data_IF_382217466183
#
_entry.id   IF_382217466183
#
_cell.length_a   1.000
_cell.length_b   1.000
_cell.length_c   1.000
_cell.angle_alpha   90.00
_cell.angle_beta   90.00
_cell.angle_gamma   90.00
#
_symmetry.space_group_name_H-M   'P 1'
#
loop_
_entity.id
_entity.type
_entity.pdbx_description
1 polymer ?
#
# COMPACT_ATOMS: atom_id res chain seq x y z
N UNK A 1 13.77 -22.34 32.20
CA UNK A 1 13.15 -21.68 33.07
C UNK A 1 11.57 -21.62 32.07
N UNK A 2 10.78 -22.05 32.58
CA UNK A 2 9.25 -22.19 32.22
C UNK A 2 8.13 -21.18 32.81
N UNK A 3 8.29 -20.43 31.76
CA UNK A 3 7.26 -19.09 31.95
C UNK A 3 6.12 -19.56 32.06
N UNK A 4 5.50 -19.73 33.03
CA UNK A 4 3.74 -20.36 33.15
C UNK A 4 2.93 -19.51 31.94
N UNK A 5 2.69 -20.58 31.41
CA UNK A 5 1.33 -19.87 29.98
C UNK A 5 0.29 -19.13 30.83
N UNK A 6 -0.47 -19.54 31.56
CA UNK A 6 -1.31 -18.46 32.65
C UNK A 6 -1.12 -17.21 32.89
N UNK A 7 0.64 -16.86 32.97
CA UNK A 7 0.98 -15.30 33.23
C UNK A 7 0.94 -14.75 32.16
N UNK A 8 0.79 -15.36 30.84
CA UNK A 8 1.27 -14.69 29.54
C UNK A 8 -0.49 -14.92 28.80
N UNK A 9 -1.36 -15.30 29.63
CA UNK A 9 -2.78 -14.88 29.27
C UNK A 9 -3.24 -13.75 30.60
N UNK A 10 -2.93 -14.04 31.21
CA UNK A 10 -2.91 -12.63 32.47
C UNK A 10 -2.45 -11.38 31.85
N UNK A 11 -1.33 -11.09 31.39
CA UNK A 11 -1.07 -9.89 30.80
C UNK A 11 -1.54 -9.59 29.20
N UNK A 12 -2.19 -9.97 28.70
CA UNK A 12 -2.93 -9.89 27.68
C UNK A 12 -4.66 -9.25 27.95
N UNK A 13 -4.67 -10.28 29.29
CA UNK A 13 -6.18 -9.99 30.09
C UNK A 13 -6.07 -8.29 30.33
N UNK A 14 -4.63 -7.95 31.15
CA UNK A 14 -4.38 -6.78 31.78
C UNK A 14 -4.35 -5.66 30.87
N UNK A 15 -3.85 -6.12 29.77
CA UNK A 15 -3.44 -4.85 28.74
C UNK A 15 -4.89 -4.41 28.04
N UNK A 16 -5.82 -5.20 28.07
CA UNK A 16 -7.06 -5.20 27.62
C UNK A 16 -8.34 -4.25 28.57
N UNK A 17 -7.70 -4.29 29.94
CA UNK A 17 -8.33 -3.56 30.60
C UNK A 17 -7.66 -1.61 31.38
N UNK A 18 -6.93 -1.68 30.54
CA UNK A 18 -5.71 -0.35 30.76
C UNK A 18 -6.28 0.84 30.26
N UNK A 19 -6.80 0.64 28.55
CA UNK A 19 -7.05 1.48 27.60
C UNK A 19 -8.29 2.21 27.52
N UNK A 20 -9.46 2.91 28.70
CA UNK A 20 -10.07 3.95 28.72
C UNK A 20 -9.24 5.52 28.72
N UNK A 21 -8.16 5.62 27.66
CA UNK A 21 -7.98 7.01 27.37
C UNK A 21 -9.49 7.64 26.58
N UNK A 22 -9.52 8.52 27.38
CA UNK A 22 -10.66 9.70 26.95
C UNK A 22 -9.56 10.23 25.24
N UNK A 23 -10.20 9.64 23.84
CA UNK A 23 -9.76 10.05 22.68
C UNK A 23 -10.01 11.61 22.72
N UNK A 24 -9.25 12.89 23.06
CA UNK A 24 -9.39 14.03 22.63
C UNK A 24 -9.65 13.77 21.05
N UNK A 25 -11.09 13.47 20.65
CA UNK A 25 -11.44 13.96 19.00
C UNK A 25 -11.13 15.57 18.20
N UNK A 26 -10.11 16.31 18.30
CA UNK A 26 -10.58 17.22 17.61
C UNK A 26 -11.57 16.88 16.63
N UNK A 27 -13.10 17.55 16.78
CA UNK A 27 -14.04 17.48 15.47
C UNK A 27 -13.43 18.51 14.98
N UNK A 28 -12.91 17.99 13.32
CA UNK A 28 -13.25 18.72 12.48
C UNK A 28 -14.47 19.32 12.09
N UNK A 29 -15.29 20.57 12.41
CA UNK A 29 -16.68 21.14 12.29
C UNK A 29 -16.63 20.74 11.14
N UNK A 30 -17.75 20.39 10.57
CA UNK A 30 -18.32 20.03 9.29
C UNK A 30 -19.72 21.51 9.76
N UNK A 31 -20.03 22.19 8.93
CA UNK A 31 -20.71 23.51 8.41
C UNK A 31 -22.06 22.75 9.14
N UNK A 32 -22.87 22.44 10.25
CA UNK A 32 -23.86 22.69 10.45
C UNK A 32 -25.04 23.40 9.70
N UNK A 33 -25.36 23.29 8.83
CA UNK A 33 -26.77 24.40 8.06
C UNK A 33 -28.04 23.75 9.62
N UNK A 34 -28.39 24.59 10.43
CA UNK A 34 -29.81 24.22 11.45
C UNK A 34 -30.74 24.55 10.55
N UNK A 35 -31.84 23.66 10.40
CA UNK A 35 -32.76 23.25 9.81
C UNK A 35 -33.38 22.18 9.31
N UNK A 36 -34.03 21.36 10.52
CA UNK A 36 -34.53 20.27 10.55
C UNK A 36 -33.44 19.26 10.37
N UNK A 37 -33.68 18.28 11.73
CA UNK A 37 -33.07 17.07 12.27
C UNK A 37 -32.19 16.32 11.14
N UNK A 38 -32.41 16.69 9.34
CA UNK A 38 -31.76 15.92 8.49
C UNK A 38 -30.59 15.85 7.99
N UNK A 39 -30.02 15.27 8.61
CA UNK A 39 -28.44 15.05 7.92
C UNK A 39 -28.18 14.04 6.56
N UNK A 40 -27.77 15.21 5.45
CA UNK A 40 -28.01 15.13 4.09
C UNK A 40 -26.41 14.41 4.55
N UNK A 41 -25.82 13.22 3.76
CA UNK A 41 -24.44 13.21 3.65
C UNK A 41 -23.21 13.86 2.90
N UNK A 42 -23.87 14.29 2.02
CA UNK A 42 -23.26 14.88 1.04
C UNK A 42 -23.26 16.37 0.91
N UNK A 43 -24.09 16.38 1.89
CA UNK A 43 -24.15 18.48 2.23
C UNK A 43 -25.68 18.73 1.58
N UNK A 44 -26.40 17.93 1.01
CA UNK A 44 -27.66 18.12 0.29
C UNK A 44 -28.70 16.93 0.42
N UNK A 45 -30.27 17.09 -0.11
CA UNK A 45 -31.20 16.35 -0.42
C UNK A 45 -30.73 15.98 -1.85
N UNK A 46 -30.22 14.38 -1.94
CA UNK A 46 -30.29 14.09 -2.95
C UNK A 46 -31.37 13.52 -4.10
N UNK A 47 -32.42 13.39 -2.68
CA UNK A 47 -33.84 12.96 -3.44
C UNK A 47 -34.50 13.43 -4.28
N UNK A 48 -34.07 14.75 -4.20
CA UNK A 48 -34.39 15.94 -5.11
C UNK A 48 -33.92 15.82 -6.47
N UNK A 49 -33.42 15.10 -6.83
CA UNK A 49 -32.18 15.48 -8.26
C UNK A 49 -32.05 14.02 -8.72
N UNK A 50 -32.58 13.86 -10.27
CA UNK A 50 -32.04 13.20 -11.08
C UNK A 50 -30.66 12.73 -10.95
N UNK A 51 -30.29 11.11 -11.05
CA UNK A 51 -28.66 11.00 -10.53
C UNK A 51 -28.30 10.11 -11.95
N UNK A 52 -27.21 10.77 -12.60
CA UNK A 52 -26.10 10.11 -13.58
C UNK A 52 -24.93 9.30 -12.71
N UNK A 53 -24.59 8.32 -13.45
CA UNK A 53 -23.31 8.02 -12.50
C UNK A 53 -22.35 7.34 -13.81
N UNK A 54 -21.16 7.28 -13.06
CA UNK A 54 -19.75 6.73 -14.22
C UNK A 54 -18.47 6.71 -13.76
N UNK A 55 -17.43 7.12 -14.61
CA UNK A 55 -16.21 6.09 -14.58
C UNK A 55 -15.84 7.52 -15.17
N UNK A 56 -14.53 8.05 -14.75
CA UNK A 56 -13.84 8.65 -15.54
C UNK A 56 -12.70 8.12 -16.60
N UNK A 57 -13.24 8.22 -17.92
CA UNK A 57 -11.82 7.38 -18.95
C UNK A 57 -10.80 8.28 -18.93
N UNK A 58 -9.98 6.99 -19.50
CA UNK A 58 -8.44 7.39 -19.51
C UNK A 58 -8.41 8.73 -20.46
N UNK A 59 -7.21 9.60 -20.05
CA UNK A 59 -7.28 10.87 -20.58
C UNK A 59 -8.42 11.61 -20.49
N UNK A 60 -9.39 11.65 -20.07
CA UNK A 60 -10.26 12.73 -19.88
C UNK A 60 -9.84 13.07 -18.30
N UNK A 61 -10.12 15.05 -19.72
CA UNK A 61 -10.12 15.94 -18.35
C UNK A 61 -11.05 16.57 -17.73
N UNK A 62 -11.02 17.28 -16.97
CA UNK A 62 -12.45 18.14 -15.80
C UNK A 62 -13.21 18.53 -16.96
N UNK A 63 -12.62 20.11 -17.39
CA UNK A 63 -13.68 20.21 -18.55
C UNK A 63 -14.12 19.36 -19.71
N UNK A 64 -13.61 18.30 -19.96
CA UNK A 64 -14.08 17.82 -21.12
C UNK A 64 -15.33 16.82 -20.16
N UNK A 65 -14.90 16.03 -19.25
CA UNK A 65 -16.32 15.03 -18.64
C UNK A 65 -17.32 16.35 -17.81
N UNK A 66 -17.31 17.87 -17.71
CA UNK A 66 -17.86 18.59 -17.16
C UNK A 66 -18.58 19.13 -18.42
N UNK A 67 -18.19 19.34 -19.41
CA UNK A 67 -18.56 19.25 -21.05
C UNK A 67 -19.47 18.46 -21.36
N UNK A 68 -19.83 16.55 -21.28
CA UNK A 68 -20.22 16.09 -21.36
C UNK A 68 -21.59 15.81 -20.52
N UNK A 69 -21.58 16.39 -19.14
CA UNK A 69 -22.58 16.80 -18.35
C UNK A 69 -23.15 17.40 -18.65
N UNK A 70 -23.18 18.56 -19.46
CA UNK A 70 -23.75 19.59 -19.98
C UNK A 70 -23.39 20.66 -19.46
N UNK A 71 -22.46 20.33 -18.67
CA UNK A 71 -21.78 22.09 -18.26
C UNK A 71 -21.00 22.97 -19.67
N UNK A 72 -21.42 23.89 -19.88
CA UNK A 72 -20.22 24.81 -20.12
C UNK A 72 -19.39 25.12 -20.30
N UNK A 73 -18.54 25.47 -21.21
CA UNK A 73 -16.77 25.24 -20.90
C UNK A 73 -16.14 26.34 -19.72
N UNK A 74 -16.79 27.79 -20.01
CA UNK A 74 -16.49 28.75 -19.27
C UNK A 74 -16.87 28.46 -17.97
N UNK A 75 -18.01 27.91 -17.49
CA UNK A 75 -18.81 27.80 -16.48
C UNK A 75 -17.72 26.82 -15.40
N UNK A 76 -17.23 25.53 -16.70
CA UNK A 76 -16.62 24.74 -15.92
C UNK A 76 -15.08 25.54 -15.36
N UNK A 77 -14.32 26.18 -16.29
CA UNK A 77 -13.43 26.84 -15.64
C UNK A 77 -13.64 28.00 -14.45
N UNK A 78 -14.91 28.75 -14.47
CA UNK A 78 -15.08 29.25 -13.44
C UNK A 78 -15.30 28.68 -12.09
N UNK A 79 -15.82 27.30 -12.18
CA UNK A 79 -15.89 26.46 -11.14
C UNK A 79 -14.48 26.10 -10.68
N UNK A 80 -13.78 25.78 -11.65
CA UNK A 80 -12.25 25.25 -10.98
C UNK A 80 -11.61 26.25 -10.39
N UNK A 81 -11.99 27.83 -10.89
CA UNK A 81 -11.52 28.66 -10.09
C UNK A 81 -11.72 29.53 -8.72
N UNK A 82 -13.19 29.02 -8.51
CA UNK A 82 -13.95 29.41 -6.97
C UNK A 82 -13.56 28.09 -6.01
N UNK A 83 -12.86 27.04 -6.90
CA UNK A 83 -12.75 26.05 -5.66
C UNK A 83 -11.49 25.60 -5.96
N UNK A 84 -10.17 25.79 -6.20
CA UNK A 84 -8.81 25.78 -6.58
C UNK A 84 -8.16 25.39 -4.45
N UNK A 85 -9.00 25.92 -3.90
CA UNK A 85 -8.28 25.40 -2.71
C UNK A 85 -8.83 24.42 -2.00
N UNK A 86 -10.34 23.92 -2.41
CA UNK A 86 -10.59 22.45 -2.10
C UNK A 86 -10.21 21.29 -3.30
N UNK A 87 -10.74 21.51 -4.41
CA UNK A 87 -10.63 21.00 -5.55
C UNK A 87 -9.90 20.69 -6.34
N UNK A 88 -8.47 20.24 -7.01
CA UNK A 88 -7.59 20.42 -7.71
C UNK A 88 -8.15 19.02 -9.04
N UNK A 89 -8.59 19.59 -10.08
CA UNK A 89 -8.51 18.81 -11.23
C UNK A 89 -7.25 18.36 -11.87
N UNK A 90 -6.07 18.46 -11.86
CA UNK A 90 -4.82 17.75 -12.08
C UNK A 90 -4.75 16.45 -11.31
N UNK A 91 -5.28 16.12 -10.09
CA UNK A 91 -5.56 14.93 -8.75
C UNK A 91 -6.77 14.04 -9.80
N UNK A 92 -6.98 14.26 -10.63
CA UNK A 92 -8.31 13.03 -11.12
C UNK A 92 -7.34 12.00 -11.45
N UNK A 93 -8.28 10.74 -11.55
CA UNK A 93 -7.60 9.82 -12.33
C UNK A 93 -8.58 8.63 -12.61
N UNK A 94 -7.93 8.47 -13.67
CA UNK A 94 -8.86 7.51 -14.54
C UNK A 94 -9.28 6.42 -13.98
N UNK A 95 -10.25 6.03 -14.09
CA UNK A 95 -11.44 4.69 -13.09
C UNK A 95 -12.22 5.16 -11.96
N UNK A 96 -11.67 6.43 -11.45
CA UNK A 96 -12.54 7.05 -10.76
C UNK A 96 -14.13 7.23 -11.01
N UNK A 97 -14.42 7.10 -9.83
CA UNK A 97 -16.30 7.11 -10.10
C UNK A 97 -16.72 8.79 -9.69
N UNK A 98 -17.90 9.09 -10.26
CA UNK A 98 -18.14 10.19 -10.27
C UNK A 98 -20.06 10.09 -10.06
N UNK A 99 -20.72 10.91 -9.62
CA UNK A 99 -22.12 10.74 -9.61
C UNK A 99 -22.93 12.64 -10.26
N UNK A 100 -23.38 12.46 -11.40
CA UNK A 100 -24.36 13.77 -11.40
C UNK A 100 -25.16 13.82 -11.18
N UNK A 101 -25.92 15.27 -10.58
CA UNK A 101 -26.95 15.66 -10.18
C UNK A 101 -27.92 16.33 -10.45
N UNK A 102 -29.03 16.10 -11.19
CA UNK A 102 -30.21 17.23 -12.08
C UNK A 102 -31.09 17.27 -11.78
N UNK A 103 -31.34 18.90 -11.76
CA UNK A 103 -33.19 19.54 -11.26
C UNK A 103 -33.27 19.23 -12.86
N UNK A 104 -35.39 19.72 -12.48
CA UNK A 104 -35.79 19.69 -13.31
C UNK A 104 -36.83 18.62 -14.23
N UNK A 105 -36.72 17.43 -13.33
CA UNK A 105 -37.29 16.02 -13.66
C UNK A 105 -38.58 16.41 -14.97
N UNK A 106 -39.38 17.62 -14.30
CA UNK A 106 -40.31 17.49 -15.38
C UNK A 106 -40.50 19.18 -16.05
N UNK A 107 -39.41 19.43 -16.43
CA UNK A 107 -38.89 20.45 -17.48
C UNK A 107 -37.95 19.78 -18.31
N UNK A 108 -38.31 20.42 -19.99
CA UNK A 108 -37.46 19.54 -20.66
C UNK A 108 -36.18 20.07 -20.79
N UNK A 109 -35.79 20.82 -19.89
CA UNK A 109 -34.03 21.06 -19.60
C UNK A 109 -33.53 20.36 -18.34
N UNK A 110 -32.66 19.88 -18.53
CA UNK A 110 -32.13 19.07 -17.07
C UNK A 110 -30.68 19.97 -16.84
N UNK A 111 -30.80 20.36 -15.54
CA UNK A 111 -29.50 21.70 -14.91
C UNK A 111 -29.24 20.70 -14.11
N UNK A 112 -27.59 20.65 -14.28
CA UNK A 112 -26.56 20.15 -13.60
C UNK A 112 -26.38 20.88 -12.52
N UNK A 113 -26.93 20.34 -11.26
CA UNK A 113 -26.48 21.54 -10.10
C UNK A 113 -25.06 21.17 -9.10
N UNK A 114 -25.33 19.73 -9.40
CA UNK A 114 -23.92 18.91 -8.67
C UNK A 114 -23.35 17.76 -8.79
N UNK A 115 -21.95 17.46 -8.83
CA UNK A 115 -21.19 16.24 -9.09
C UNK A 115 -20.43 16.20 -7.78
N UNK A 116 -20.38 14.54 -7.48
CA UNK A 116 -19.79 14.21 -6.78
C UNK A 116 -18.54 13.51 -7.18
N UNK A 117 -17.18 13.66 -6.80
CA UNK A 117 -16.28 13.15 -7.54
C UNK A 117 -15.28 12.22 -6.07
N UNK A 118 -15.17 10.41 -6.39
CA UNK A 118 -14.86 9.63 -5.68
C UNK A 118 -13.21 9.85 -5.98
N UNK A 119 -12.46 10.39 -5.44
CA UNK A 119 -11.05 10.18 -5.18
C UNK A 119 -10.83 8.87 -4.94
N UNK A 120 -11.31 7.88 -3.62
CA UNK A 120 -10.62 7.02 -3.45
C UNK A 120 -12.42 6.36 -2.88
N UNK A 121 -12.39 4.94 -2.01
CA UNK A 121 -13.88 4.28 -1.31
C UNK A 121 -14.21 5.43 -0.28
N UNK A 122 -13.43 6.20 0.56
CA UNK A 122 -14.13 7.11 1.79
C UNK A 122 -14.10 8.69 1.12
N UNK A 123 -13.23 8.76 0.32
CA UNK A 123 -12.54 10.55 -0.08
C UNK A 123 -13.54 10.81 -0.93
N UNK A 124 -14.52 11.75 -0.79
CA UNK A 124 -14.90 12.62 -2.12
C UNK A 124 -15.11 13.64 -2.21
N UNK A 125 -15.35 14.56 -3.14
CA UNK A 125 -15.70 16.00 -3.34
C UNK A 125 -16.58 16.47 -3.76
N UNK A 126 -17.23 17.13 -3.69
CA UNK A 126 -18.75 17.47 -4.02
C UNK A 126 -18.38 18.88 -4.65
N UNK A 127 -18.82 19.04 -5.94
CA UNK A 127 -18.72 20.33 -6.26
C UNK A 127 -20.50 21.20 -7.02
N UNK A 128 -20.56 21.70 -6.63
CA UNK A 128 -22.05 22.80 -6.63
C UNK A 128 -21.67 23.55 -8.23
N UNK A 129 -22.30 22.82 -9.22
CA UNK A 129 -22.25 23.46 -10.68
C UNK A 129 -23.18 24.53 -11.25
N UNK A 130 -24.08 24.94 -10.50
CA UNK A 130 -24.67 26.40 -10.61
C UNK A 130 -24.39 27.54 -9.44
N UNK A 131 -24.10 28.65 -10.18
CA UNK A 131 -23.68 30.11 -9.62
C UNK A 131 -24.62 30.23 -7.75
N UNK A 132 -24.34 30.66 -6.50
CA UNK A 132 -22.39 30.35 -6.56
C UNK A 132 -21.80 29.29 -6.91
N UNK A 133 -20.58 29.49 -7.19
CA UNK A 133 -19.99 27.78 -7.64
C UNK A 133 -18.98 27.49 -6.10
N UNK A 134 -18.93 26.37 -5.54
CA UNK A 134 -18.78 26.19 -4.46
C UNK A 134 -18.38 24.36 -4.14
N UNK A 135 -17.45 24.09 -3.49
CA UNK A 135 -17.07 22.61 -2.98
C UNK A 135 -17.05 22.38 -2.04
N UNK A 136 -17.21 21.30 -1.44
CA UNK A 136 -16.48 20.84 -0.32
C UNK A 136 -15.61 18.94 -0.12
N UNK A 137 -15.22 18.99 0.99
CA UNK A 137 -14.85 17.63 1.05
C UNK A 137 -15.94 17.03 1.69
N UNK A 138 -16.18 15.47 1.83
CA UNK A 138 -16.90 14.76 2.37
C UNK A 138 -16.21 13.37 2.54
N UNK A 139 -15.87 13.17 3.59
CA UNK A 139 -15.42 11.54 3.86
C UNK A 139 -16.04 10.93 4.35
N UNK A 140 -17.07 9.58 4.00
CA UNK A 140 -17.30 8.22 4.77
C UNK A 140 -16.95 7.92 5.87
N UNK A 141 -17.81 7.39 7.05
CA UNK A 141 -17.02 7.60 8.21
C UNK A 141 -16.80 5.80 8.38
N UNK A 142 -15.98 5.67 8.79
CA UNK A 142 -14.96 4.32 8.81
C UNK A 142 -15.18 3.77 10.17
N UNK A 143 -15.52 2.71 9.77
CA UNK A 143 -15.72 1.99 11.09
C UNK A 143 -14.08 1.03 11.54
N UNK A 144 -13.62 0.73 12.68
CA UNK A 144 -12.82 0.40 13.29
C UNK A 144 -12.88 -0.60 14.27
N UNK A 145 -12.58 -2.12 14.32
CA UNK A 145 -12.51 -3.32 14.76
C UNK A 145 -11.32 -3.88 15.00
N UNK A 146 -11.21 -4.13 16.20
CA UNK A 146 -10.00 -4.73 16.94
C UNK A 146 -10.55 -6.34 16.88
N UNK A 147 -10.12 -7.07 16.15
CA UNK A 147 -9.88 -8.56 15.71
C UNK A 147 -9.03 -9.33 16.44
N UNK A 148 -9.03 -11.01 16.87
CA UNK A 148 -8.16 -12.21 16.77
C UNK A 148 -8.45 -13.11 15.86
N UNK A 149 -7.47 -13.33 15.38
CA UNK A 149 -8.21 -14.55 14.50
C UNK A 149 -6.63 -15.84 14.86
N UNK A 150 -7.11 -17.13 15.05
CA UNK A 150 -6.38 -18.20 15.69
C UNK A 150 -6.79 -19.09 14.08
N UNK A 151 -5.30 -18.90 13.28
CA UNK A 151 -5.74 -20.19 12.38
C UNK A 151 -4.46 -21.34 12.57
N UNK A 152 -5.11 -22.35 12.32
CA UNK A 152 -4.78 -23.75 12.04
C UNK A 152 -4.13 -24.20 10.78
N UNK A 153 -2.85 -24.07 10.50
CA UNK A 153 -3.18 -24.66 8.63
C UNK A 153 -2.91 -26.17 8.33
N UNK A 154 -4.44 -26.32 7.67
CA UNK A 154 -4.90 -27.83 7.34
C UNK A 154 -4.23 -28.19 5.82
N UNK A 155 -4.14 -27.22 5.01
CA UNK A 155 -4.28 -27.61 3.57
C UNK A 155 -2.97 -26.29 3.25
N UNK A 156 -3.35 -24.54 3.26
CA UNK A 156 -2.39 -24.25 2.73
C UNK A 156 -3.33 -22.35 3.50
N UNK A 157 -2.36 -21.80 4.01
CA UNK A 157 -2.28 -20.32 4.73
C UNK A 157 -3.66 -19.58 3.80
N UNK A 158 -4.11 -19.06 2.50
CA UNK A 158 -4.77 -18.77 1.81
C UNK A 158 -6.16 -19.57 2.33
N UNK A 159 -6.07 -20.82 2.05
CA UNK A 159 -7.50 -21.57 2.33
C UNK A 159 -7.80 -21.82 4.12
N UNK A 160 -7.42 -21.60 4.90
CA UNK A 160 -7.54 -21.65 5.96
C UNK A 160 -7.37 -20.57 6.31
N UNK A 161 -7.07 -19.25 6.20
CA UNK A 161 -7.03 -17.98 6.57
C UNK A 161 -9.03 -17.68 5.83
N UNK A 162 -8.84 -17.95 4.61
CA UNK A 162 -10.47 -18.02 4.19
C UNK A 162 -11.52 -18.36 4.39
N UNK A 163 -11.46 -19.95 5.22
CA UNK A 163 -12.16 -20.52 5.94
C UNK A 163 -12.59 -20.02 7.50
N UNK A 164 -11.66 -19.22 7.96
CA UNK A 164 -11.84 -18.47 9.13
C UNK A 164 -12.07 -17.26 8.85
N UNK A 165 -12.30 -16.59 7.76
CA UNK A 165 -12.99 -15.21 7.84
C UNK A 165 -12.52 -14.41 7.60
N UNK A 166 -11.16 -14.76 7.64
CA UNK A 166 -10.07 -13.40 7.90
C UNK A 166 -10.33 -12.55 6.41
N UNK A 167 -9.79 -11.61 6.39
CA UNK A 167 -10.05 -10.70 5.31
C UNK A 167 -8.28 -11.28 4.43
N UNK A 168 -8.51 -11.02 3.28
CA UNK A 168 -7.72 -11.30 1.88
C UNK A 168 -6.16 -10.45 2.23
N UNK A 169 -6.62 -9.19 2.56
CA UNK A 169 -5.46 -7.94 2.92
C UNK A 169 -4.58 -8.42 4.10
N UNK A 170 -5.49 -9.02 5.20
CA UNK A 170 -4.34 -9.71 6.30
C UNK A 170 -3.97 -10.33 6.05
N UNK A 171 -3.92 -11.14 4.74
CA UNK A 171 -2.87 -12.55 4.54
C UNK A 171 -1.55 -11.48 3.84
N UNK A 172 -1.72 -10.68 2.52
CA UNK A 172 -0.60 -9.73 2.67
C UNK A 172 0.19 -9.13 3.48
N UNK A 173 -0.75 -8.32 4.49
CA UNK A 173 0.14 -8.11 5.65
C UNK A 173 1.28 -9.14 6.37
N UNK A 174 0.43 -9.88 6.90
CA UNK A 174 1.37 -11.18 7.31
C UNK A 174 2.88 -11.47 6.90
N UNK A 175 2.15 -11.65 5.08
CA UNK A 175 3.85 -11.76 4.29
C UNK A 175 4.70 -11.16 4.13
N UNK A 176 4.07 -9.78 4.30
CA UNK A 176 5.03 -8.85 4.14
C UNK A 176 5.74 -8.23 5.61
N UNK A 177 5.33 -8.96 6.92
CA UNK A 177 5.50 -9.09 7.87
C UNK A 177 7.13 -10.08 8.52
N UNK A 178 6.53 -11.18 7.48
CA UNK A 178 7.24 -12.55 7.80
C UNK A 178 8.46 -12.66 6.70
N UNK A 179 7.97 -12.38 5.36
CA UNK A 179 8.75 -12.44 4.39
C UNK A 179 10.20 -12.73 4.94
N UNK A 180 10.90 -11.75 5.64
CA UNK A 180 12.55 -12.27 6.20
C UNK A 180 12.86 -13.43 7.04
N UNK A 181 11.50 -13.66 7.43
CA UNK A 181 12.01 -14.82 8.24
C UNK A 181 11.42 -16.15 8.29
N UNK A 182 10.19 -16.08 7.87
CA UNK A 182 9.36 -17.52 6.93
C UNK A 182 9.76 -17.70 5.66
N UNK A 183 9.30 -18.52 5.16
CA UNK A 183 9.67 -19.38 4.06
C UNK A 183 8.25 -19.69 3.76
N UNK A 184 7.38 -18.87 3.58
CA UNK A 184 5.77 -19.24 3.32
C UNK A 184 5.73 -20.20 2.29
N UNK A 185 6.79 -21.07 1.45
CA UNK A 185 6.34 -22.01 0.81
C UNK A 185 6.86 -23.29 1.34
N UNK A 186 7.35 -23.31 2.87
CA UNK A 186 7.81 -24.09 4.04
C UNK A 186 6.71 -24.04 4.76
N UNK A 187 5.64 -23.48 4.47
CA UNK A 187 4.36 -23.54 5.79
C UNK A 187 3.29 -25.24 5.34
N UNK A 188 3.77 -25.57 6.44
CA UNK A 188 2.98 -27.24 6.33
C UNK A 188 2.10 -27.08 7.29
N UNK A 189 0.94 -28.45 6.93
CA UNK A 189 -0.09 -28.54 7.88
C UNK A 189 0.25 -28.63 9.53
N UNK A 190 -0.12 -28.39 10.28
CA UNK A 190 0.10 -28.19 12.10
C UNK A 190 0.66 -26.64 12.44
N UNK A 191 1.14 -25.96 11.39
CA UNK A 191 1.72 -24.69 11.46
C UNK A 191 0.37 -23.98 11.78
N UNK A 192 0.37 -22.55 12.45
CA UNK A 192 -0.83 -21.81 13.47
C UNK A 192 0.00 -20.53 13.42
N UNK A 193 -0.90 -19.46 12.70
CA UNK A 193 -0.87 -18.28 12.80
C UNK A 193 -2.22 -17.54 14.11
N UNK A 194 -1.77 -16.43 14.96
CA UNK A 194 -2.25 -15.85 15.69
C UNK A 194 -2.15 -14.25 15.55
N UNK A 195 -3.02 -13.48 15.48
CA UNK A 195 -3.24 -12.04 14.91
C UNK A 195 -4.08 -11.30 15.74
N UNK A 196 -3.62 -10.31 16.31
CA UNK A 196 -4.53 -9.12 16.52
C UNK A 196 -4.21 -7.97 15.61
N UNK A 197 -5.13 -7.52 14.92
CA UNK A 197 -5.36 -6.49 14.22
C UNK A 197 -6.84 -5.63 14.28
N UNK A 198 -6.18 -4.73 13.83
CA UNK A 198 -7.38 -3.27 13.33
C UNK A 198 -8.26 -3.35 11.85
N UNK A 199 -9.33 -3.84 12.01
CA UNK A 199 -10.14 -3.51 11.07
C UNK A 199 -10.32 -2.50 10.31
N UNK A 200 -10.16 -1.75 9.30
CA UNK A 200 -10.94 -0.46 9.02
C UNK A 200 -12.29 -1.14 8.22
N UNK A 201 -13.14 -0.53 7.96
CA UNK A 201 -14.51 -1.41 7.26
C UNK A 201 -15.23 0.43 6.80
N UNK A 202 -15.59 0.56 5.28
CA UNK A 202 -16.54 1.14 4.91
C UNK A 202 -17.53 0.71 4.30
N UNK A 203 -18.77 0.99 4.92
CA UNK A 203 -20.13 0.54 4.49
C UNK A 203 -20.11 -1.08 4.12
N UNK A 204 -19.36 -1.63 5.15
CA UNK A 204 -19.22 -3.64 5.46
C UNK A 204 -17.86 -4.30 4.39
N UNK A 205 -17.31 -3.14 3.55
CA UNK A 205 -16.12 -3.21 3.16
C UNK A 205 -14.65 -3.73 3.97
N UNK A 206 -13.76 -4.03 3.73
CA UNK A 206 -12.76 -4.05 4.72
C UNK A 206 -12.01 -2.88 3.73
N UNK A 207 -11.14 -2.15 4.02
CA UNK A 207 -10.36 -1.01 3.59
C UNK A 207 -9.32 -0.80 3.77
N UNK A 208 -8.76 -1.05 5.08
CA UNK A 208 -7.46 -1.36 5.78
C UNK A 208 -7.24 -2.46 6.49
N UNK A 209 -6.16 -2.84 7.08
CA UNK A 209 -5.86 -3.46 8.36
C UNK A 209 -4.72 -3.00 8.90
N UNK A 210 -4.41 -2.44 9.88
CA UNK A 210 -2.82 -2.60 11.01
C UNK A 210 -3.09 -3.76 11.95
N UNK A 211 -2.11 -4.34 11.71
CA UNK A 211 -1.61 -5.47 12.80
C UNK A 211 -0.80 -5.20 13.78
N UNK A 212 -1.36 -5.37 14.81
CA UNK A 212 -0.88 -4.79 16.07
C UNK A 212 0.27 -6.02 16.74
N UNK A 213 -0.39 -7.06 16.72
CA UNK A 213 0.55 -8.60 17.09
C UNK A 213 0.59 -9.25 16.32
N UNK A 214 1.14 -10.30 15.85
CA UNK A 214 1.10 -11.82 15.15
C UNK A 214 2.48 -12.95 16.05
N UNK A 215 1.49 -13.75 15.52
CA UNK A 215 2.96 -15.01 15.97
C UNK A 215 2.84 -16.25 14.96
N UNK A 216 3.48 -16.43 14.47
CA UNK A 216 3.67 -18.01 13.37
C UNK A 216 4.29 -18.85 14.20
N UNK A 217 3.72 -19.62 14.35
CA UNK A 217 4.10 -21.61 14.71
C UNK A 217 4.78 -22.23 13.81
N UNK A 218 5.80 -22.54 13.55
CA UNK A 218 6.32 -23.01 12.24
C UNK A 218 7.33 -24.43 12.96
N UNK A 219 7.32 -25.49 12.57
CA UNK A 219 8.52 -26.28 12.34
C UNK A 219 8.42 -26.41 14.19
N UNK A 220 7.86 -26.39 14.99
CA UNK A 220 7.94 -26.25 16.56
C UNK A 220 8.47 -25.01 17.28
N UNK A 221 8.53 -23.74 16.63
CA UNK A 221 9.15 -23.13 16.82
C UNK A 221 8.23 -21.72 16.81
N UNK A 222 8.13 -20.44 17.65
CA UNK A 222 7.44 -19.42 17.64
C UNK A 222 8.21 -17.77 17.55
N UNK A 223 7.15 -17.22 16.29
CA UNK A 223 8.06 -16.02 15.61
C UNK A 223 6.95 -15.42 16.13
N UNK A 224 7.09 -14.57 16.99
CA UNK A 224 6.61 -13.35 17.36
C UNK A 224 6.75 -12.05 16.57
N UNK A 225 6.02 -11.12 15.87
CA UNK A 225 5.87 -9.98 15.87
C UNK A 225 5.20 -8.80 16.41
N UNK A 226 5.71 -7.82 16.77
CA UNK A 226 5.05 -7.19 18.16
C UNK A 226 5.42 -5.74 17.24
N UNK A 227 4.61 -4.79 16.90
CA UNK A 227 4.26 -3.80 16.36
C UNK A 227 4.89 -2.46 16.96
N UNK A 228 5.77 -1.91 16.72
CA UNK A 228 6.49 -0.77 17.42
C UNK A 228 6.63 0.66 16.69
N UNK A 229 6.36 1.66 16.88
CA UNK A 229 7.12 2.90 15.76
C UNK A 229 7.80 3.61 16.55
N UNK A 230 9.31 3.46 16.20
CA UNK A 230 10.39 4.38 16.91
C UNK A 230 10.52 5.42 16.30
N UNK A 231 9.35 5.84 15.64
CA UNK A 231 9.46 7.80 14.59
C UNK A 231 10.27 8.03 14.12
N UNK A 232 10.97 6.68 13.52
CA UNK A 232 12.56 6.62 12.53
C UNK A 232 12.28 6.33 11.15
N UNK A 233 10.82 6.14 11.02
CA UNK A 233 10.10 6.13 9.67
C UNK A 233 10.72 4.27 9.02
N UNK A 234 11.17 3.92 10.13
CA UNK A 234 12.04 2.28 9.61
C UNK A 234 10.92 1.44 9.70
N UNK A 235 11.59 0.22 10.56
CA UNK A 235 10.76 -1.08 10.73
C UNK A 235 9.75 -0.76 11.64
N UNK A 236 8.57 -1.33 11.69
CA UNK A 236 7.49 -0.98 13.03
C UNK A 236 7.14 -2.55 13.55
N UNK A 237 7.95 -3.57 13.14
CA UNK A 237 8.34 -4.80 13.38
C UNK A 237 9.35 -5.41 13.88
N UNK A 238 9.07 -6.06 15.90
CA UNK A 238 10.11 -6.55 16.47
C UNK A 238 9.76 -7.98 17.07
N UNK A 239 10.94 -8.67 17.04
CA UNK A 239 10.66 -9.92 17.99
C UNK A 239 10.57 -9.94 19.34
N UNK A 240 9.85 -10.58 20.14
CA UNK A 240 10.50 -11.01 21.75
C UNK A 240 11.93 -10.35 22.47
N UNK A 241 13.12 -10.30 21.62
CA UNK A 241 13.97 -9.50 21.98
C UNK A 241 14.41 -8.13 21.54
N UNK A 242 13.56 -7.50 21.23
CA UNK A 242 13.65 -6.28 20.22
C UNK A 242 14.75 -6.10 18.93
N UNK A 243 14.49 -7.06 18.61
CA UNK A 243 15.08 -7.29 17.07
C UNK A 243 13.67 -7.02 16.06
N UNK A 244 14.67 -6.03 14.57
CA UNK A 244 14.35 -5.83 14.21
C UNK A 244 13.46 -7.07 12.86
N UNK A 245 11.80 -7.49 12.64
CA UNK A 245 11.69 -8.83 11.90
C UNK A 245 12.33 -8.28 10.78
N UNK A 246 12.72 -7.04 9.81
CA UNK A 246 13.24 -7.05 8.68
C UNK A 246 14.90 -7.30 8.70
N UNK A 247 15.50 -8.63 8.31
CA UNK A 247 16.69 -8.81 8.20
C UNK A 247 17.50 -7.22 7.56
N UNK A 248 19.08 -7.21 8.12
CA UNK A 248 19.64 -6.30 7.42
C UNK A 248 19.96 -6.34 5.85
N UNK A 249 19.60 -7.36 5.31
CA UNK A 249 20.02 -7.81 4.17
C UNK A 249 18.75 -8.85 3.65
N UNK A 250 17.83 -8.31 2.59
CA UNK A 250 17.09 -9.75 1.69
C UNK A 250 17.94 -10.56 1.37
N UNK A 251 17.58 -11.86 1.43
CA UNK A 251 17.92 -12.99 0.52
C UNK A 251 18.79 -12.70 -0.71
N UNK A 252 17.16 -12.22 -1.46
CA UNK A 252 17.73 -11.94 -3.21
C UNK A 252 17.12 -10.62 -2.97
N UNK A 253 16.87 -10.01 -4.60
CA UNK A 253 17.00 -8.80 -4.77
C UNK A 253 15.45 -8.76 -5.31
N UNK A 254 14.63 -9.51 -5.75
CA UNK A 254 13.94 -10.35 -6.55
C UNK A 254 12.98 -11.01 -5.80
N UNK A 255 11.27 -10.97 -5.55
CA UNK A 255 10.43 -11.24 -5.40
C UNK A 255 10.53 -13.12 -5.59
N UNK A 256 10.64 -13.50 -6.62
CA UNK A 256 10.51 -15.15 -7.18
C UNK A 256 11.42 -14.85 -8.21
N UNK A 257 12.67 -15.20 -8.08
CA UNK A 257 13.80 -15.95 -8.65
C UNK A 257 14.39 -16.78 -8.67
N UNK A 258 15.48 -17.59 -9.55
CA UNK A 258 15.93 -18.96 -9.84
C UNK A 258 17.72 -18.25 -10.09
N UNK A 259 18.49 -18.66 -8.87
CA UNK A 259 19.61 -18.70 -8.81
C UNK A 259 20.66 -19.09 -10.14
N UNK A 260 20.78 -18.07 -11.08
CA UNK A 260 21.37 -19.44 -12.09
C UNK A 260 22.62 -19.57 -12.04
N UNK A 261 22.95 -19.08 -11.54
CA UNK A 261 24.96 -18.68 -11.47
C UNK A 261 25.24 -18.27 -10.04
N UNK A 262 25.63 -19.03 -9.06
CA UNK A 262 26.39 -18.16 -7.70
C UNK A 262 27.71 -17.83 -7.74
N UNK A 263 28.07 -17.30 -6.18
CA UNK A 263 29.09 -16.68 -6.76
C UNK A 263 30.54 -17.84 -6.59
N UNK A 264 31.66 -17.54 -7.75
CA UNK A 264 32.89 -18.27 -7.44
C UNK A 264 33.97 -17.62 -7.52
N UNK A 265 35.25 -17.85 -7.39
CA UNK A 265 35.97 -17.09 -7.99
C UNK A 265 37.04 -17.72 -9.39
N UNK A 266 36.72 -19.55 -9.49
CA UNK A 266 37.22 -20.01 -10.28
C UNK A 266 35.72 -21.13 -11.52
N UNK A 267 35.26 -19.89 -12.01
CA UNK A 267 33.65 -20.40 -12.79
C UNK A 267 34.52 -20.42 -14.21
N UNK A 268 34.39 -21.67 -14.93
CA UNK A 268 34.27 -22.12 -15.97
C UNK A 268 33.44 -21.31 -16.63
N UNK A 269 34.44 -20.33 -17.93
CA UNK A 269 32.91 -19.31 -18.63
C UNK A 269 32.31 -20.31 -19.80
N UNK A 270 31.07 -20.48 -19.90
CA UNK A 270 30.52 -21.76 -20.17
C UNK A 270 30.67 -21.61 -21.69
N UNK A 271 31.27 -20.81 -22.48
CA UNK A 271 31.18 -19.83 -24.08
C UNK A 271 32.88 -20.40 -24.58
N UNK A 272 33.58 -19.57 -23.75
CA UNK A 272 35.15 -19.55 -24.05
C UNK A 272 35.56 -20.60 -23.50
N UNK A 273 35.45 -21.33 -22.03
CA UNK A 273 36.14 -22.84 -21.20
C UNK A 273 37.53 -21.52 -20.49
N UNK A 274 37.28 -20.21 -20.70
CA UNK A 274 38.34 -19.71 -19.47
C UNK A 274 37.80 -19.42 -17.98
N UNK A 275 38.86 -19.92 -17.06
CA UNK A 275 38.49 -19.58 -16.00
C UNK A 275 38.24 -18.29 -15.35
N UNK A 276 37.19 -17.79 -15.24
CA UNK A 276 37.37 -15.83 -14.69
C UNK A 276 36.41 -15.75 -13.64
N UNK A 277 36.76 -15.63 -12.78
CA UNK A 277 36.00 -15.11 -11.23
C UNK A 277 34.38 -14.38 -11.50
N UNK A 278 33.37 -15.17 -10.87
CA UNK A 278 31.90 -14.30 -10.99
C UNK A 278 31.85 -14.31 -9.46
N UNK A 279 32.11 -12.53 -9.38
CA UNK A 279 32.41 -11.79 -8.08
C UNK A 279 30.52 -11.18 -7.52
N UNK A 280 29.66 -12.15 -8.23
CA UNK A 280 27.94 -11.98 -7.88
C UNK A 280 27.51 -13.16 -7.61
N UNK A 281 26.37 -13.02 -7.78
CA UNK A 281 25.32 -13.89 -8.22
C UNK A 281 23.94 -13.69 -8.46
N UNK A 282 23.83 -14.37 -9.97
CA UNK A 282 23.02 -14.03 -11.34
C UNK A 282 21.90 -14.50 -11.28
N UNK A 283 20.97 -14.14 -11.02
CA UNK A 283 19.54 -14.61 -10.78
C UNK A 283 18.49 -14.20 -11.91
N UNK A 284 17.99 -15.76 -11.94
CA UNK A 284 17.24 -15.65 -13.52
C UNK A 284 15.63 -15.05 -13.24
N UNK A 285 14.67 -13.87 -14.02
CA UNK A 285 14.14 -13.83 -14.08
C UNK A 285 13.24 -13.46 -15.36
N UNK A 286 11.79 -13.04 -15.58
CA UNK A 286 11.25 -12.36 -16.66
C UNK A 286 11.98 -11.29 -16.88
N UNK A 287 12.40 -10.38 -18.13
CA UNK A 287 13.00 -8.89 -17.96
C UNK A 287 11.51 -8.10 -17.72
N UNK A 288 12.38 -7.24 -17.38
CA UNK A 288 11.12 -6.47 -16.64
C UNK A 288 10.30 -6.40 -15.24
N UNK A 289 11.00 -7.47 -14.25
CA UNK A 289 10.42 -8.11 -13.37
C UNK A 289 11.26 -6.85 -12.31
N UNK A 290 10.42 -6.54 -11.42
CA UNK A 290 10.83 -5.20 -10.16
C UNK A 290 12.28 -6.15 -9.11
N UNK A 291 13.35 -4.79 -9.39
CA UNK A 291 14.62 -5.61 -8.90
C UNK A 291 14.20 -4.45 -7.40
N UNK A 292 14.85 -5.06 -6.39
CA UNK A 292 14.95 -3.99 -5.06
C UNK A 292 16.44 -4.04 -4.47
N UNK A 293 16.09 -3.15 -3.58
CA UNK A 293 17.00 -3.01 -2.57
C UNK A 293 17.11 -4.11 -1.83
N UNK A 294 17.73 -4.34 -1.17
CA UNK A 294 18.09 -5.57 -0.51
C UNK A 294 18.30 -5.26 0.83
N UNK A 295 18.55 -3.38 1.12
CA UNK A 295 18.75 -3.41 2.66
C UNK A 295 18.72 -1.98 2.62
N UNK A 296 18.35 -1.47 3.88
CA UNK A 296 18.01 0.26 3.99
C UNK A 296 19.80 0.69 3.43
N UNK A 297 19.46 1.82 2.60
CA UNK A 297 20.74 2.51 2.39
C UNK A 297 21.17 3.69 1.43
N UNK A 298 22.18 4.32 0.93
CA UNK A 298 22.09 5.79 -0.09
C UNK A 298 22.24 4.64 -1.38
N UNK A 299 21.68 5.49 -2.35
CA UNK A 299 22.14 5.60 -4.25
C UNK A 299 23.38 6.27 -4.37
N UNK A 300 24.50 5.60 -4.38
CA UNK A 300 25.02 6.48 -4.31
C UNK A 300 26.35 6.23 -6.35
N UNK A 301 25.71 5.21 -6.80
CA UNK A 301 25.60 5.53 -8.21
C UNK A 301 24.73 4.88 -8.99
N UNK A 302 24.63 5.49 -10.24
CA UNK A 302 23.19 5.30 -11.14
C UNK A 302 23.75 5.37 -12.90
N UNK A 303 23.59 4.86 -13.50
CA UNK A 303 24.21 4.85 -14.20
C UNK A 303 24.28 3.68 -15.25
N UNK A 304 25.01 3.43 -16.67
CA UNK A 304 26.43 2.79 -17.50
C UNK A 304 27.25 2.31 -16.77
N UNK A 305 27.36 1.08 -16.55
CA UNK A 305 28.96 0.63 -16.08
C UNK A 305 29.15 -0.74 -16.78
N UNK A 306 30.21 -0.14 -17.81
CA UNK A 306 30.65 -1.05 -18.84
C UNK A 306 30.19 -2.27 -18.89
N UNK A 307 30.41 -3.55 -18.81
CA UNK A 307 30.17 -4.59 -18.61
C UNK A 307 28.86 -5.16 -17.79
N UNK A 308 28.97 -4.33 -16.61
CA UNK A 308 27.24 -4.12 -15.78
C UNK A 308 26.36 -3.98 -16.24
N UNK A 309 26.24 -2.98 -17.41
CA UNK A 309 24.92 -2.74 -18.39
C UNK A 309 24.86 -1.60 -17.28
N UNK A 310 22.98 -1.27 -17.54
CA UNK A 310 22.43 -0.10 -16.64
C UNK A 310 22.62 -0.97 -14.93
N UNK A 311 23.35 0.26 -14.07
CA UNK A 311 24.05 -0.30 -12.89
C UNK A 311 23.33 0.44 -11.78
N UNK A 312 22.90 0.41 -10.85
CA UNK A 312 22.36 0.95 -9.38
C UNK A 312 23.48 0.36 -8.06
N UNK A 313 24.11 1.20 -7.51
CA UNK A 313 25.04 0.92 -6.43
C UNK A 313 24.46 1.73 -5.12
N UNK A 314 24.09 0.60 -4.25
CA UNK A 314 23.59 1.33 -2.39
C UNK A 314 24.57 0.98 -2.00
N UNK A 315 25.28 1.99 -1.20
CA UNK A 315 26.03 2.17 0.18
C UNK A 315 25.02 1.88 1.44
N UNK A 316 24.80 0.93 2.12
CA UNK A 316 24.07 0.12 3.41
C UNK A 316 24.67 0.96 4.53
N UNK A 317 25.89 1.01 4.93
CA UNK A 317 26.67 1.33 5.69
C UNK A 317 28.60 1.32 5.39
N UNK A 318 29.05 1.78 6.40
CA UNK A 318 30.47 1.58 6.45
C UNK A 318 31.59 0.89 5.68
N UNK A 319 30.72 -0.60 5.95
CA UNK A 319 30.75 -2.06 5.63
C UNK A 319 30.45 -2.51 4.20
N UNK A 320 29.14 -2.45 4.03
CA UNK A 320 28.32 -2.69 3.16
C UNK A 320 28.04 -2.12 1.75
N UNK A 321 28.53 -2.40 0.49
CA UNK A 321 27.74 -2.10 -0.71
C UNK A 321 27.27 -3.08 -1.58
N UNK A 322 26.00 -2.80 -2.24
CA UNK A 322 25.71 -3.91 -2.84
C UNK A 322 25.26 -2.93 -4.47
N UNK A 323 26.10 -3.61 -5.49
CA UNK A 323 25.51 -3.80 -6.86
C UNK A 323 24.77 -4.07 -7.65
N UNK A 324 23.83 -4.08 -8.40
CA UNK A 324 22.14 -4.70 -9.23
C UNK A 324 22.96 -4.00 -10.70
N UNK A 325 23.10 -5.16 -11.45
CA UNK A 325 23.52 -4.84 -12.95
C UNK A 325 22.66 -5.27 -13.64
N UNK A 326 22.73 -5.19 -15.13
CA UNK A 326 21.96 -5.40 -16.14
C UNK A 326 20.74 -5.66 -16.11
N UNK A 327 20.30 -4.09 -15.78
CA UNK A 327 18.84 -3.82 -15.49
C UNK A 327 18.12 -3.72 -17.07
N UNK A 328 17.25 -3.32 -17.60
CA UNK A 328 16.64 -3.02 -18.32
C UNK A 328 16.05 -1.34 -18.27
N UNK A 329 15.50 -0.95 -17.47
CA UNK A 329 15.70 0.59 -16.81
C UNK A 329 15.60 0.46 -15.26
N UNK A 330 15.70 1.95 -14.68
CA UNK A 330 15.91 2.21 -13.94
C UNK A 330 14.32 2.48 -12.95
N UNK A 331 14.23 2.19 -11.80
CA UNK A 331 12.94 2.84 -11.51
C UNK A 331 12.95 4.37 -11.57
N UNK A 332 11.73 4.65 -11.75
CA UNK A 332 11.05 6.27 -12.15
C UNK A 332 11.52 7.04 -11.10
N UNK A 333 12.10 8.45 -11.39
CA UNK A 333 12.69 9.15 -10.35
C UNK A 333 13.83 9.17 -9.29
N UNK A 334 14.32 8.05 -9.15
CA UNK A 334 15.35 7.62 -8.84
C UNK A 334 16.81 8.28 -9.19
N UNK A 335 17.99 9.02 -8.36
CA UNK A 335 18.78 9.51 -8.55
C UNK A 335 19.86 8.78 -7.60
N UNK A 336 21.31 9.67 -7.46
CA UNK A 336 22.30 9.18 -6.83
C UNK A 336 21.57 9.99 -5.83
N UNK A 337 22.39 9.69 -4.69
CA UNK A 337 21.97 10.36 -3.47
C UNK A 337 21.06 10.07 -2.61
N UNK A 338 19.74 9.87 -3.26
CA UNK A 338 18.25 9.44 -2.73
C UNK A 338 18.51 8.14 -1.74
N UNK A 339 18.14 8.19 -0.53
CA UNK A 339 17.62 6.99 0.47
C UNK A 339 16.50 6.04 0.05
N UNK A 340 17.09 4.93 -0.07
CA UNK A 340 16.13 3.81 -0.29
C UNK A 340 16.10 2.90 0.91
N UNK A 341 14.70 2.34 0.97
CA UNK A 341 14.65 1.66 1.91
C UNK A 341 14.72 -0.04 1.72
N UNK A 342 15.18 -1.25 2.63
CA UNK A 342 14.85 -2.55 2.39
C UNK A 342 13.41 -2.54 1.70
N UNK A 343 13.58 -3.38 -0.12
CA UNK A 343 12.35 -3.84 -0.95
C UNK A 343 12.00 -2.67 -1.57
N UNK A 344 12.74 -1.20 -1.60
CA UNK A 344 12.10 -0.51 -2.72
C UNK A 344 12.95 -0.88 -4.33
N UNK A 345 11.72 -0.67 -4.74
CA UNK A 345 12.39 -0.59 -6.26
C UNK A 345 13.50 0.08 -7.11
N UNK A 346 14.19 -0.37 -7.57
CA UNK A 346 15.16 0.30 -7.58
C UNK A 346 15.77 0.55 -8.99
N UNK A 347 14.90 -0.97 -9.86
CA UNK A 347 15.15 -0.96 -11.22
C UNK A 347 14.71 -2.12 -11.64
N UNK A 348 14.57 -2.64 -13.02
CA UNK A 348 13.64 -3.92 -13.08
C UNK A 348 14.84 -4.70 -13.93
N UNK A 349 14.63 -6.15 -14.10
CA UNK A 349 15.38 -7.22 -14.38
C UNK A 349 15.61 -7.12 -15.87
N UNK A 350 16.61 -6.91 -16.35
CA UNK A 350 17.04 -6.84 -18.39
C UNK A 350 18.39 -7.78 -18.43
N UNK A 351 19.04 -7.62 -19.87
CA UNK A 351 20.01 -8.15 -20.26
C UNK A 351 21.09 -6.63 -20.31
N UNK A 352 21.49 -6.05 -20.10
CA UNK A 352 22.07 -4.82 -20.70
C UNK A 352 23.69 -4.73 -20.44
N UNK A 353 24.39 -4.65 -21.05
CA UNK A 353 25.99 -4.78 -20.32
C UNK A 353 26.40 -6.29 -21.18
N UNK A 354 26.86 -6.92 -20.36
CA UNK A 354 27.41 -8.50 -20.67
C UNK A 354 26.82 -9.56 -19.84
N UNK A 355 25.73 -9.77 -20.35
CA UNK A 355 24.63 -10.38 -19.70
C UNK A 355 24.79 -11.81 -20.73
#
# INVERSE_FOLDING_TARGET
MNIDKTLLAAAVAALLMMVTVPSCHRKTETPVLEGNDTIYPLGFCTDSFALEEGVLKNGEIFTSLMSRLGMKPQDAMSLVNATDSVFNPRKMRAGNTWQAYYSGCDSSVNVLEYVVYHHDKINMTVLKCTAPFSAWKVVKPVDHTLKYSNVLISSSLWNDMRRCGAPQMLILHLEDIYAWTIDFFSIQPGDRFSVVYNESSCEGEVIDIDVYYAEFEHDGKCYPAIRFDQGDGGNLYWNEKGESMRKAFLKAPLRFSRISSGFSYHRKHPVTGRVRAHTGVDYAAPTGTPVMSIGDGTVISKGWSGGGGNTVKIRHNSVYTTSYMHLSRYAAGLKTGDRVRQGDVIGYVGSTGLS
#
